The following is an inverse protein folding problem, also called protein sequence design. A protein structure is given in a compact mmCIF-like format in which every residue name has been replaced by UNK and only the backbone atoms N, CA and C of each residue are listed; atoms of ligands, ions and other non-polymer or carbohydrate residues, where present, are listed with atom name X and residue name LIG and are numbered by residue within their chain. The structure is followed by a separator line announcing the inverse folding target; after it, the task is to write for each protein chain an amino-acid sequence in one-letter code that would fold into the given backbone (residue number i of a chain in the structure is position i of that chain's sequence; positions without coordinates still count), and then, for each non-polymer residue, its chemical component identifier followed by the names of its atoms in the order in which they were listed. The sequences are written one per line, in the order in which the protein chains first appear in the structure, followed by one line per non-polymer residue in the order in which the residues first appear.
data_IF_525433134986
#
_entry.id   IF_525433134986
#
_cell.length_a   1.000
_cell.length_b   1.000
_cell.length_c   1.000
_cell.angle_alpha   90.00
_cell.angle_beta   90.00
_cell.angle_gamma   90.00
#
_symmetry.space_group_name_H-M   'P 1'
#
loop_
_entity.id
_entity.type
_entity.pdbx_description
1 polymer ?
#
# COMPACT_ATOMS: atom_id res chain seq x y z
N UNK A 1 13.99 -11.49 -1.69
CA UNK A 1 12.93 -11.63 -2.28
C UNK A 1 12.34 -11.62 -3.67
N UNK A 2 10.83 -11.88 -4.45
CA UNK A 2 10.66 -11.56 -5.40
C UNK A 2 9.58 -10.82 -5.38
N UNK A 3 9.39 -10.33 -6.30
CA UNK A 3 7.76 -10.31 -7.33
C UNK A 3 6.77 -11.63 -7.32
N UNK A 4 5.90 -11.42 -6.87
CA UNK A 4 4.79 -13.00 -6.87
C UNK A 4 3.73 -12.37 -8.00
N UNK A 5 3.36 -11.42 -7.99
CA UNK A 5 2.30 -10.80 -8.81
C UNK A 5 2.54 -9.00 -9.38
N UNK A 6 2.11 -8.64 -10.45
CA UNK A 6 1.79 -7.56 -10.77
C UNK A 6 0.01 -7.38 -11.15
N UNK A 7 -0.57 -6.57 -10.26
CA UNK A 7 -2.08 -6.08 -10.49
C UNK A 7 -2.28 -4.89 -10.97
N UNK A 8 -3.27 -4.98 -11.98
CA UNK A 8 -3.98 -3.74 -12.70
C UNK A 8 -5.68 -3.78 -12.44
N UNK A 9 -6.18 -2.90 -11.79
CA UNK A 9 -7.55 -3.16 -12.44
C UNK A 9 -8.29 -1.89 -13.47
N UNK A 10 -9.43 -2.18 -13.67
CA UNK A 10 -10.14 -0.86 -14.49
C UNK A 10 -11.04 -0.50 -13.69
N UNK A 11 -11.68 0.76 -14.50
CA UNK A 11 -12.85 1.46 -13.54
C UNK A 11 -13.88 0.99 -13.41
N UNK A 12 -14.86 0.49 -12.89
CA UNK A 12 -16.21 -0.84 -12.93
C UNK A 12 -16.58 -0.13 -11.52
N UNK A 13 -17.84 -0.39 -11.21
CA UNK A 13 -19.18 -0.04 -10.33
C UNK A 13 -19.09 -0.99 -9.31
N UNK A 14 -18.82 -0.92 -8.31
CA UNK A 14 -19.00 -2.20 -6.98
C UNK A 14 -20.56 -2.37 -6.95
N UNK A 15 -21.26 -3.58 -6.55
CA UNK A 15 -23.05 -3.36 -6.43
C UNK A 15 -22.87 -2.59 -4.77
N UNK A 16 -24.09 -1.87 -4.85
CA UNK A 16 -24.58 -0.96 -4.10
C UNK A 16 -23.71 0.39 -3.72
N UNK A 17 -23.02 0.69 -4.91
CA UNK A 17 -22.06 1.83 -5.02
C UNK A 17 -22.47 2.70 -6.45
N UNK A 18 -22.43 3.72 -6.23
CA UNK A 18 -22.73 5.06 -7.55
C UNK A 18 -21.99 4.98 -8.07
N UNK A 19 -20.20 5.30 -7.56
CA UNK A 19 -19.36 5.46 -8.45
C UNK A 19 -18.18 4.58 -8.82
N UNK A 20 -17.61 4.98 -9.72
CA UNK A 20 -16.22 4.02 -10.06
C UNK A 20 -15.69 3.66 -9.15
N UNK A 21 -15.08 2.98 -9.14
CA UNK A 21 -13.04 2.43 -8.56
C UNK A 21 -12.69 1.10 -9.03
N UNK A 22 -11.16 1.22 -9.09
CA UNK A 22 -10.58 -0.17 -10.14
C UNK A 22 -9.68 -0.63 -8.51
N UNK A 23 -10.48 -1.30 -7.57
CA UNK A 23 -10.71 -2.07 -6.35
C UNK A 23 -10.20 -3.37 -6.90
N UNK A 24 -11.19 -3.46 -7.68
CA UNK A 24 -10.81 -4.63 -8.26
C UNK A 24 -9.26 -5.08 -9.49
N UNK A 25 -8.31 -5.19 -8.85
CA UNK A 25 -7.17 -5.89 -9.47
C UNK A 25 -7.35 -7.69 -9.64
N UNK A 26 -6.47 -7.26 -11.12
CA UNK A 26 -5.91 -8.84 -11.27
C UNK A 26 -4.97 -9.08 -11.39
N UNK A 27 -3.92 -9.67 -11.24
CA UNK A 27 -2.44 -10.08 -12.20
C UNK A 27 -3.02 -10.58 -13.46
N UNK A 28 -1.80 -9.42 -13.92
CA UNK A 28 -1.34 -9.50 -15.59
C UNK A 28 -0.19 -10.28 -15.54
N UNK A 29 -0.31 -10.85 -17.40
CA UNK A 29 0.84 -11.66 -17.31
C UNK A 29 2.02 -10.11 -18.08
N UNK A 30 3.01 -10.57 -18.15
CA UNK A 30 3.62 -9.79 -18.63
C UNK A 30 4.37 -8.08 -18.16
N UNK A 31 5.62 -7.57 -19.08
CA UNK A 31 5.94 -6.51 -18.24
C UNK A 31 5.09 -5.21 -18.02
N UNK A 32 4.79 -4.72 -17.12
CA UNK A 32 3.89 -3.49 -16.84
C UNK A 32 5.09 -1.93 -16.69
N UNK A 33 4.79 -0.79 -16.93
CA UNK A 33 5.46 0.27 -17.10
C UNK A 33 5.05 0.60 -15.67
N UNK A 34 6.16 1.19 -14.76
CA UNK A 34 5.50 2.31 -13.63
C UNK A 34 6.25 3.37 -13.58
N UNK A 35 5.82 4.23 -13.73
CA UNK A 35 5.96 6.11 -13.29
C UNK A 35 5.94 6.53 -11.80
N UNK A 36 5.51 7.50 -11.74
CA UNK A 36 5.89 8.57 -10.72
C UNK A 36 4.51 8.40 -10.67
N UNK A 37 3.02 8.32 -10.98
CA UNK A 37 1.99 7.98 -10.56
C UNK A 37 1.26 7.06 -10.99
N UNK A 38 2.16 5.48 -11.31
CA UNK A 38 1.91 4.42 -11.06
C UNK A 38 1.65 3.45 -12.21
N UNK A 39 1.00 2.67 -12.34
CA UNK A 39 1.16 1.62 -13.08
C UNK A 39 0.34 1.96 -13.92
N UNK A 40 0.98 2.04 -15.48
CA UNK A 40 0.35 2.60 -16.78
C UNK A 40 -1.09 1.15 -17.20
N UNK A 41 -1.85 1.80 -17.52
CA UNK A 41 -3.20 0.72 -17.03
C UNK A 41 -3.87 0.52 -16.33
N UNK A 42 -3.46 1.12 -15.23
CA UNK A 42 -3.96 0.90 -14.13
C UNK A 42 -5.03 2.03 -13.59
N UNK A 43 -6.64 1.77 -13.08
CA UNK A 43 -7.22 2.88 -12.61
C UNK A 43 -7.35 2.84 -11.41
N UNK A 44 -7.27 4.48 -11.34
CA UNK A 44 -7.35 5.21 -9.92
C UNK A 44 -8.21 6.43 -10.26
N UNK A 45 -9.48 5.74 -9.40
CA UNK A 45 -11.03 6.93 -9.87
C UNK A 45 -10.84 8.33 -8.89
N UNK A 46 -10.76 7.92 -7.80
CA UNK A 46 -10.74 8.99 -6.58
C UNK A 46 -9.55 9.43 -6.32
N UNK A 47 -9.07 10.45 -7.27
CA UNK A 47 -7.65 11.20 -7.00
C UNK A 47 -7.75 12.62 -5.83
N UNK A 48 -8.48 12.45 -5.50
CA UNK A 48 -8.19 13.14 -3.94
C UNK A 48 -8.02 12.65 -3.19
N UNK A 49 -8.51 11.04 -3.24
CA UNK A 49 -7.83 10.07 -1.84
C UNK A 49 -6.61 9.38 -1.92
N UNK A 50 -6.96 8.79 -3.16
CA UNK A 50 -6.09 7.85 -4.00
C UNK A 50 -5.05 7.82 -5.06
N UNK A 51 -4.10 7.85 -4.80
CA UNK A 51 -3.20 7.53 -6.28
C UNK A 51 -2.53 8.81 -6.07
N UNK A 52 -1.40 9.27 -7.04
CA UNK A 52 -0.79 10.22 -6.99
C UNK A 52 0.71 10.13 -6.45
N UNK A 53 1.84 11.17 -6.54
CA UNK A 53 3.00 10.33 -6.35
C UNK A 53 3.09 10.17 -5.09
N UNK A 54 3.09 10.24 -3.87
CA UNK A 54 3.07 9.32 -2.81
C UNK A 54 2.30 8.15 -2.40
N UNK A 55 1.70 7.75 -3.24
CA UNK A 55 0.83 6.34 -3.00
C UNK A 55 0.51 5.79 -4.86
N UNK A 56 1.64 6.04 -5.35
CA UNK A 56 1.61 5.37 -6.50
C UNK A 56 1.70 3.94 -6.86
N UNK A 57 1.74 3.43 -5.75
CA UNK A 57 2.20 1.74 -6.12
C UNK A 57 1.48 1.29 -4.44
N UNK A 58 0.54 0.18 -4.41
CA UNK A 58 0.29 -0.39 -3.69
C UNK A 58 0.81 -1.72 -3.19
N UNK A 59 1.62 -2.20 -2.39
CA UNK A 59 2.50 -3.56 -2.21
C UNK A 59 1.50 -4.25 -1.11
N UNK A 60 1.89 -5.47 -1.27
CA UNK A 60 1.56 -6.55 -0.28
C UNK A 60 2.43 -7.35 0.07
N UNK A 61 3.02 -7.56 1.32
CA UNK A 61 3.58 -9.43 1.63
C UNK A 61 3.34 -10.63 1.57
N UNK A 62 3.55 -11.23 0.97
CA UNK A 62 3.00 -12.66 0.71
C UNK A 62 2.45 -13.54 2.33
N UNK A 63 4.02 -12.85 3.30
CA UNK A 63 3.10 -13.41 4.88
C UNK A 63 2.10 -12.67 5.24
N UNK A 64 1.69 -11.44 5.03
CA UNK A 64 0.21 -10.64 5.57
C UNK A 64 -0.54 -11.34 4.69
N UNK A 65 -0.32 -11.53 3.77
CA UNK A 65 -1.81 -11.84 2.81
C UNK A 65 -1.90 -13.35 3.47
N UNK A 66 -0.91 -14.75 3.62
CA UNK A 66 -1.14 -15.52 4.33
C UNK A 66 -1.75 -15.48 5.59
N UNK A 67 -1.60 -14.63 6.42
CA UNK A 67 -2.10 -14.46 7.70
C UNK A 67 -3.80 -14.74 7.23
N UNK A 68 -4.28 -13.03 6.44
CA UNK A 68 -5.16 -12.86 6.00
C UNK A 68 -6.08 -14.05 5.61
N UNK A 69 -5.53 -15.17 4.50
CA UNK A 69 -6.23 -16.10 4.48
C UNK A 69 -6.86 -17.04 5.43
N UNK A 70 -5.55 -17.14 6.53
CA UNK A 70 -6.17 -17.68 7.13
C UNK A 70 -7.49 -17.32 8.38
N UNK A 71 -7.49 -16.19 8.57
CA UNK A 71 -7.72 -15.02 9.48
C UNK A 71 -9.38 -15.47 8.37
N UNK A 72 -9.87 -15.16 7.26
CA UNK A 72 -10.69 -15.16 6.45
C UNK A 72 -11.32 -16.69 6.49
N UNK A 73 -10.45 -17.36 6.51
CA UNK A 73 -10.90 -18.64 6.54
C UNK A 73 -11.25 -19.07 4.59
N UNK A 74 -10.52 -18.49 4.12
CA UNK A 74 -10.59 -18.52 2.68
C UNK A 74 -9.31 -17.91 1.60
N UNK A 75 -8.81 -18.28 0.89
CA UNK A 75 -7.89 -17.79 -0.22
C UNK A 75 -8.09 -16.28 -0.71
N UNK A 76 -6.49 -15.63 -0.59
CA UNK A 76 -6.42 -13.94 -0.39
C UNK A 76 -5.65 -14.09 -1.82
N UNK A 77 -5.87 -14.16 -2.95
CA UNK A 77 -5.42 -14.04 -3.93
C UNK A 77 -4.61 -12.88 -4.30
N UNK A 78 -3.64 -12.65 -4.86
CA UNK A 78 -3.19 -11.12 -5.47
C UNK A 78 -4.35 -10.19 -6.45
N UNK A 79 -4.26 -8.91 -5.82
CA UNK A 79 -5.05 -7.96 -5.92
C UNK A 79 -6.68 -8.36 -5.30
N UNK A 80 -6.70 -8.92 -4.61
CA UNK A 80 -8.03 -8.97 -4.00
C UNK A 80 -8.47 -7.81 -2.95
N UNK A 81 -7.18 -7.45 -2.08
CA UNK A 81 -6.96 -6.08 -1.46
C UNK A 81 -6.77 -4.84 -1.93
N UNK A 82 -6.77 -4.78 -3.36
CA UNK A 82 -6.34 -3.61 -4.37
C UNK A 82 -5.06 -3.25 -4.31
N UNK A 83 -4.38 -3.98 -4.07
CA UNK A 83 -2.92 -3.52 -4.38
C UNK A 83 -2.38 -4.27 -5.59
N UNK A 84 -1.32 -3.61 -5.98
CA UNK A 84 -0.99 -3.54 -7.29
C UNK A 84 0.44 -4.40 -7.64
N UNK A 85 0.96 -4.98 -6.10
CA UNK A 85 2.33 -5.75 -6.02
C UNK A 85 2.62 -6.55 -5.18
N UNK A 86 2.40 -8.04 -4.74
CA UNK A 86 2.72 -8.62 -3.98
C UNK A 86 4.13 -9.08 -3.95
N UNK A 87 5.10 -8.79 -2.95
CA UNK A 87 6.20 -9.47 -2.70
C UNK A 87 6.20 -10.75 -1.84
N UNK A 88 7.34 -11.69 -2.43
CA UNK A 88 7.15 -13.03 -1.76
C UNK A 88 8.65 -12.75 -0.29
N UNK A 89 7.72 -13.25 0.47
CA UNK A 89 8.70 -13.78 2.02
C UNK A 89 8.77 -12.33 2.54
N UNK A 90 8.00 -10.91 2.21
CA UNK A 90 7.49 -9.65 3.05
C UNK A 90 6.46 -10.00 4.02
N UNK A 91 6.78 -9.47 5.30
CA UNK A 91 5.88 -8.91 6.57
C UNK A 91 5.84 -6.99 6.27
N UNK A 92 4.55 -7.06 6.15
CA UNK A 92 4.07 -5.80 6.39
C UNK A 92 4.66 -5.28 7.80
N UNK A 93 4.19 -5.77 8.61
CA UNK A 93 4.68 -5.34 9.91
C UNK A 93 6.00 -4.60 10.03
N UNK A 94 7.10 -5.08 9.36
CA UNK A 94 8.62 -4.95 9.83
C UNK A 94 8.60 -3.84 8.79
N UNK A 95 7.65 -3.38 7.87
CA UNK A 95 8.12 -2.45 7.06
C UNK A 95 8.36 -0.81 7.82
N UNK A 96 8.80 0.13 7.47
CA UNK A 96 8.51 1.20 7.67
C UNK A 96 8.35 2.44 6.51
N UNK A 97 8.64 3.56 6.94
CA UNK A 97 8.53 4.73 6.31
C UNK A 97 10.17 5.06 5.92
N UNK A 98 10.13 5.51 4.28
CA UNK A 98 11.62 5.37 3.71
C UNK A 98 12.48 4.07 3.70
N UNK A 99 11.78 2.84 3.80
CA UNK A 99 12.22 2.07 3.32
C UNK A 99 12.03 1.69 2.00
N UNK A 100 12.71 1.10 1.26
CA UNK A 100 12.97 0.91 -0.35
C UNK A 100 12.67 -0.50 -0.68
N UNK A 101 12.33 -1.00 -1.96
CA UNK A 101 12.14 -1.87 -2.81
C UNK A 101 12.97 -1.79 -4.19
N UNK A 102 13.71 -2.36 -3.89
CA UNK A 102 14.67 -2.44 -5.49
C UNK A 102 14.49 -3.68 -6.51
N UNK A 103 13.72 -3.53 -7.63
CA UNK A 103 13.25 -4.30 -8.09
C UNK A 103 13.68 -4.38 -10.05
N UNK A 104 15.17 -4.59 -10.08
CA UNK A 104 15.51 -4.41 -11.46
C UNK A 104 16.16 -2.91 -11.54
N UNK A 105 15.07 -1.99 -12.12
CA UNK A 105 15.85 -0.87 -12.28
C UNK A 105 14.09 0.28 -11.23
N UNK A 106 13.51 -0.26 -11.04
CA UNK A 106 12.22 0.22 -10.71
C UNK A 106 13.02 0.41 -8.86
N UNK A 107 12.75 1.47 -8.65
CA UNK A 107 12.74 2.08 -6.90
C UNK A 107 11.72 2.44 -6.49
N UNK A 108 10.87 1.32 -5.49
CA UNK A 108 9.58 2.32 -4.73
C UNK A 108 10.53 2.49 -3.29
N UNK A 109 9.82 3.73 -2.83
CA UNK A 109 9.81 4.41 -1.60
C UNK A 109 8.81 4.24 -0.80
N UNK A 110 8.67 3.38 0.54
CA UNK A 110 7.55 3.35 1.33
C UNK A 110 6.96 4.94 1.83
N UNK A 111 6.01 5.56 1.69
CA UNK A 111 5.62 6.59 2.54
C UNK A 111 4.93 6.02 3.43
N UNK A 112 3.76 5.67 3.55
CA UNK A 112 2.64 5.56 4.58
C UNK A 112 1.93 4.04 4.50
N UNK A 113 0.89 3.86 5.12
CA UNK A 113 0.44 2.86 5.27
C UNK A 113 -1.33 2.75 4.74
N UNK A 114 -1.90 1.62 3.92
CA UNK A 114 -2.93 1.48 3.47
C UNK A 114 -4.13 1.77 4.72
N UNK A 115 -4.54 2.56 4.58
CA UNK A 115 -6.12 3.20 5.60
C UNK A 115 -6.79 2.64 4.66
N UNK A 116 -7.73 1.61 5.50
CA UNK A 116 -8.56 0.75 4.97
C UNK A 116 -10.06 1.96 4.85
N UNK A 117 -10.96 1.80 3.70
CA UNK A 117 -12.20 2.80 3.67
C UNK A 117 -13.06 1.94 3.02
N UNK A 118 -14.38 2.87 2.94
CA UNK A 118 -15.82 1.92 2.65
C UNK A 118 -15.87 1.39 1.29
N UNK A 119 -14.96 1.33 0.07
CA UNK A 119 -14.97 0.74 -0.89
C UNK A 119 -14.06 -0.66 -0.58
N UNK A 120 -13.23 -0.28 0.51
CA UNK A 120 -12.58 -1.86 0.68
C UNK A 120 -13.64 -2.47 1.56
N UNK A 121 -14.39 -1.89 2.65
CA UNK A 121 -15.52 -3.00 2.90
C UNK A 121 -16.38 -3.60 2.30
N UNK A 122 -16.74 -2.76 1.14
CA UNK A 122 -17.45 -3.43 -0.09
C UNK A 122 -17.45 -4.53 -0.95
N UNK A 123 -15.92 -4.02 -1.54
CA UNK A 123 -14.93 -5.75 -1.75
C UNK A 123 -15.32 -6.51 -1.31
N UNK A 124 -14.91 -6.57 -0.23
CA UNK A 124 -14.49 -7.88 0.59
C UNK A 124 -16.25 -8.41 1.35
N UNK A 125 -17.12 -7.68 1.30
CA UNK A 125 -18.70 -8.00 1.54
C UNK A 125 -18.59 -8.05 2.75
N UNK A 126 -18.28 -7.27 4.00
CA UNK A 126 -18.43 -7.12 5.11
C UNK A 126 -18.37 -5.66 5.31
N UNK A 127 -19.61 -4.88 6.17
CA UNK A 127 -19.55 -3.59 6.06
C UNK A 127 -18.40 -3.26 7.61
N UNK A 128 -18.49 -4.45 8.47
CA UNK A 128 -17.53 -4.40 9.93
C UNK A 128 -15.81 -4.89 9.28
N UNK A 129 -15.33 -4.70 8.00
CA UNK A 129 -13.99 -5.50 7.39
C UNK A 129 -13.10 -4.26 7.70
N UNK A 130 -13.34 -2.91 7.81
CA UNK A 130 -12.62 -1.50 8.13
C UNK A 130 -12.68 -1.81 9.78
N UNK A 131 -13.00 -1.92 10.39
CA UNK A 131 -12.72 -2.11 11.98
C UNK A 131 -11.61 -3.26 12.02
N UNK A 132 -11.76 -4.50 11.43
CA UNK A 132 -11.58 -5.96 11.51
C UNK A 132 -9.77 -5.77 11.20
N UNK A 133 -9.72 -4.90 10.17
CA UNK A 133 -8.59 -4.51 9.11
C UNK A 133 -7.95 -3.58 10.26
N UNK A 134 -8.44 -2.51 10.50
CA UNK A 134 -8.14 -1.65 11.96
C UNK A 134 -7.25 -2.57 12.98
N UNK A 135 -8.14 -3.41 13.60
CA UNK A 135 -7.92 -3.82 14.89
C UNK A 135 -6.76 -5.12 14.14
N UNK A 136 -6.53 -6.12 13.19
CA UNK A 136 -5.83 -6.63 12.63
C UNK A 136 -4.06 -6.38 13.21
N UNK A 137 -4.10 -4.84 12.30
CA UNK A 137 -3.08 -3.60 12.39
C UNK A 137 -1.87 -4.35 11.84
N UNK A 138 -2.36 -5.29 10.61
CA UNK A 138 -1.47 -5.64 9.25
C UNK A 138 -1.54 -4.99 7.71
N UNK A 139 -1.60 -3.73 8.14
CA UNK A 139 -1.30 -2.94 6.94
C UNK A 139 -0.84 -2.92 5.53
N UNK A 140 -1.57 -2.73 4.30
CA UNK A 140 -0.63 -2.59 3.14
C UNK A 140 -0.31 -1.78 2.93
N UNK A 141 0.83 -1.25 2.06
CA UNK A 141 1.89 -0.61 2.09
C UNK A 141 1.77 0.48 1.22
N UNK A 142 1.94 1.76 1.17
CA UNK A 142 2.30 2.96 0.02
C UNK A 142 3.82 2.86 -0.20
N UNK A 143 3.62 2.99 -1.67
CA UNK A 143 4.95 3.85 -2.05
C UNK A 143 5.17 4.68 -3.06
N UNK A 144 5.92 5.23 -3.33
CA UNK A 144 6.18 6.38 -4.18
C UNK A 144 7.15 5.63 -4.93
N UNK A 145 7.50 6.04 -6.63
CA UNK A 145 8.43 6.04 -7.31
C UNK A 145 9.44 6.64 -7.57
N UNK A 146 10.44 6.07 -7.05
CA UNK A 146 12.10 7.30 -7.68
C UNK A 146 12.58 7.17 -8.03
N UNK A 147 12.74 6.11 -9.15
CA UNK A 147 12.96 5.41 -10.29
C UNK A 147 12.32 4.54 -11.39
N UNK A 148 11.28 5.26 -12.00
CA UNK A 148 10.19 4.57 -13.19
C UNK A 148 11.49 2.97 -13.96
N UNK A 149 10.53 1.98 -14.44
CA UNK A 149 10.90 1.19 -14.63
C UNK A 149 9.28 -0.05 -15.04
N UNK A 150 9.87 -0.65 -15.90
CA UNK A 150 9.08 -1.91 -16.19
C UNK A 150 9.67 -3.23 -15.38
N UNK A 151 8.22 -3.68 -15.20
CA UNK A 151 7.82 -4.38 -13.97
C UNK A 151 7.18 -5.40 -14.36
N UNK A 152 7.78 -6.65 -14.13
CA UNK A 152 7.18 -8.11 -14.42
C UNK A 152 7.10 -9.39 -13.04
N UNK A 153 6.47 -10.24 -12.98
CA UNK A 153 6.47 -11.21 -11.91
C UNK A 153 7.79 -11.88 -12.32
N UNK A 154 8.32 -12.48 -10.77
CA UNK A 154 9.37 -13.30 -11.24
C UNK A 154 10.71 -12.18 -10.78
N UNK A 155 10.50 -11.21 -10.77
CA UNK A 155 11.92 -9.65 -10.69
C UNK A 155 12.40 -9.79 -9.65
N UNK A 156 13.19 -10.11 -9.19
CA UNK A 156 14.06 -10.14 -8.12
C UNK A 156 13.95 -8.98 -7.39
N UNK A 157 13.64 -9.14 -6.29
CA UNK A 157 13.44 -7.55 -5.05
C UNK A 157 14.24 -7.10 -3.79
N UNK A 158 15.36 -6.34 -4.08
CA UNK A 158 16.25 -6.16 -3.06
C UNK A 158 15.47 -5.24 -1.74
N UNK A 159 15.55 -5.29 -0.67
CA UNK A 159 14.93 -4.66 0.32
C UNK A 159 15.84 -3.57 0.78
N UNK A 160 15.87 -2.67 0.87
CA UNK A 160 16.92 -1.56 1.67
C UNK A 160 15.85 -0.86 2.60
N UNK A 161 16.32 -0.96 4.42
CA UNK A 161 15.34 0.04 5.16
C UNK A 161 16.04 1.31 5.25
N UNK A 162 15.40 2.28 5.56
CA UNK A 162 15.74 3.51 6.03
C UNK A 162 16.15 4.04 6.90
N UNK A 163 17.60 4.27 6.76
CA UNK A 163 18.72 4.98 7.58
C UNK A 163 18.22 5.58 9.08
N UNK A 164 17.24 6.61 9.11
CA UNK A 164 17.14 6.93 9.99
C UNK A 164 15.76 6.24 10.69
N UNK A 165 15.27 7.55 11.86
CA UNK A 165 14.72 7.01 12.91
C UNK A 165 13.29 5.99 12.14
N UNK A 166 12.73 4.92 12.34
CA UNK A 166 11.83 3.83 11.97
C UNK A 166 10.51 4.22 12.60
N UNK A 167 9.33 4.62 11.65
CA UNK A 167 8.05 5.21 11.84
C UNK A 167 7.61 3.76 11.14
N UNK A 168 7.24 2.47 11.47
CA UNK A 168 6.70 1.59 10.96
C UNK A 168 4.49 1.66 10.69
N UNK A 169 4.60 0.23 9.65
CA UNK A 169 3.16 0.90 8.84
C UNK A 169 2.38 0.34 10.01
N UNK A 170 2.64 -0.35 10.87
CA UNK A 170 1.63 -0.82 12.02
C UNK A 170 1.42 0.40 12.89
N UNK A 171 2.58 1.39 13.61
CA UNK A 171 2.55 2.07 13.96
C UNK A 171 2.09 3.36 13.31
N UNK A 172 2.27 3.78 12.18
CA UNK A 172 2.05 5.00 11.28
C UNK A 172 0.06 4.70 10.94
N UNK A 173 -0.63 3.40 11.27
CA UNK A 173 -2.09 3.10 11.04
C UNK A 173 -2.60 3.32 12.69
N UNK A 174 -1.85 2.99 13.60
CA UNK A 174 -2.50 2.94 14.91
C UNK A 174 -2.39 4.43 15.20
N UNK A 175 -1.49 5.57 14.93
CA UNK A 175 -1.53 6.49 14.85
C UNK A 175 -2.71 7.14 14.44
N UNK A 176 -3.08 6.86 13.05
CA UNK A 176 -3.58 7.45 12.18
C UNK A 176 -4.84 8.21 12.83
N UNK A 177 -4.91 9.63 12.82
CA UNK A 177 -6.06 10.97 13.38
C UNK A 177 -6.18 11.07 14.65
N UNK A 178 -4.73 10.18 15.24
CA UNK A 178 -4.42 10.93 17.32
C UNK A 178 -3.60 11.83 16.73
N UNK A 179 -3.01 12.47 17.52
CA UNK A 179 -2.44 14.10 18.45
C UNK A 179 -1.09 13.19 18.85
N UNK A 180 -0.20 13.16 18.21
CA UNK A 180 1.23 12.71 18.29
C UNK A 180 1.81 13.62 19.75
N UNK A 181 2.59 13.11 20.07
CA UNK A 181 3.61 13.75 21.36
C UNK A 181 4.37 14.18 20.48
N UNK A 182 5.02 15.04 20.81
CA UNK A 182 6.13 15.98 20.62
C UNK A 182 7.40 15.01 20.15
N UNK A 183 7.78 14.10 20.67
CA UNK A 183 8.91 13.36 20.07
C UNK A 183 8.27 12.71 19.29
N UNK A 184 7.17 11.95 19.03
CA UNK A 184 6.78 11.24 18.24
C UNK A 184 6.68 12.04 16.64
N UNK A 185 6.06 13.12 16.90
CA UNK A 185 5.97 14.49 15.54
C UNK A 185 7.10 14.53 15.36
N UNK A 186 8.59 14.80 15.89
CA UNK A 186 9.52 15.31 15.47
C UNK A 186 9.82 14.14 14.25
N UNK A 187 9.76 12.48 14.96
CA UNK A 187 10.35 11.38 14.28
C UNK A 187 9.72 11.25 13.40
N UNK A 188 8.37 11.79 13.15
CA UNK A 188 7.18 11.23 12.05
C UNK A 188 7.98 12.43 11.03
N UNK A 189 8.06 13.46 11.44
CA UNK A 189 9.03 14.42 10.19
C UNK A 189 10.00 14.50 9.72
N UNK A 190 10.89 13.85 10.62
CA UNK A 190 12.10 13.36 10.14
C UNK A 190 12.39 12.20 8.77
N UNK A 191 11.05 11.21 8.62
CA UNK A 191 11.11 10.59 7.77
C UNK A 191 10.48 10.81 6.18
N UNK A 192 10.93 10.62 5.25
CA UNK A 192 9.87 10.34 3.81
C UNK A 192 9.03 9.97 3.87
N UNK A 193 7.94 10.96 4.74
CA UNK A 193 6.30 10.55 4.93
C UNK A 193 5.51 10.77 3.97
N UNK A 194 4.25 10.15 3.27
CA UNK A 194 3.36 10.75 2.60
C UNK A 194 3.27 12.38 2.99
N UNK A 195 3.00 13.35 1.77
CA UNK A 195 2.59 14.57 2.07
C UNK A 195 1.53 14.96 2.89
N UNK A 196 0.34 14.08 2.28
CA UNK A 196 -1.15 14.34 3.54
C UNK A 196 -0.52 14.39 4.98
N UNK A 197 0.25 13.11 5.08
CA UNK A 197 0.36 12.74 6.55
C UNK A 197 1.14 14.03 7.08
N UNK A 198 2.07 14.72 6.81
CA UNK A 198 3.23 15.68 7.21
C UNK A 198 2.28 16.67 7.17
N UNK A 199 1.54 17.39 6.49
CA UNK A 199 0.41 18.03 6.56
C UNK A 199 0.23 17.95 7.45
N UNK A 200 -0.90 17.07 8.08
CA UNK A 200 -1.58 17.06 8.97
C UNK A 200 -0.74 17.17 10.91
N UNK A 201 0.61 16.21 10.51
CA UNK A 201 1.20 16.39 11.78
C UNK A 201 1.56 17.68 12.10
N UNK A 202 2.07 18.62 10.80
CA UNK A 202 2.24 19.72 11.23
C UNK A 202 1.29 20.77 11.74
N UNK A 203 0.01 20.75 11.20
CA UNK A 203 -1.30 21.12 11.32
C UNK A 203 -1.53 20.26 13.19
N UNK A 204 -0.30 20.04 14.10
CA UNK A 204 -0.71 19.66 15.41
C UNK A 204 -0.43 20.56 16.21
N UNK A 205 0.64 21.10 15.52
CA UNK A 205 1.86 22.25 16.34
C UNK A 205 0.71 23.31 17.25
#
# INVERSE_FOLDING_TARGET
MKILAVCTGNAEKLPGKSYKTGINKHPVSGAVMIDENGLIGDAVCNRKHHGGPCQAVYVEGSLTLDWWARELGQPVPPGLFGENVVIDGLDNTSVAVGDRFVAGDLVLEVTSPRIPCATFAAKMGDPKFVKRYMNAGLPGIYCRVLKPASLSSGTGVEYRPFEGERVTMPEMMKTFGRKLSPKDRERYLSTPLHKQFREKIEAQA
#
